data_IF_927318329969
#
_entry.id   IF_927318329969
#
_cell.length_a   1.000
_cell.length_b   1.000
_cell.length_c   1.000
_cell.angle_alpha   90.00
_cell.angle_beta   90.00
_cell.angle_gamma   90.00
#
_symmetry.space_group_name_H-M   'P 1'
#
loop_
_entity.id
_entity.type
_entity.pdbx_description
1 polymer ?
#
# COMPACT_ATOMS: atom_id res chain seq x y z
N UNK A 1 -7.00 -6.43 16.05
CA UNK A 1 -5.97 -6.72 14.79
C UNK A 1 -6.49 -7.39 13.85
N UNK A 2 -6.40 -6.80 12.52
CA UNK A 2 -7.06 -7.78 11.28
C UNK A 2 -5.97 -8.66 11.09
N UNK A 3 -6.52 -10.09 10.93
CA UNK A 3 -5.28 -10.95 10.68
C UNK A 3 -5.37 -11.42 9.22
N UNK A 4 -4.02 -11.81 8.70
CA UNK A 4 -3.91 -12.25 7.50
C UNK A 4 -5.11 -12.92 6.34
N UNK A 5 -5.87 -13.73 7.51
CA UNK A 5 -6.87 -14.30 6.94
C UNK A 5 -8.23 -13.55 6.42
N UNK A 6 -8.28 -12.04 7.32
CA UNK A 6 -9.24 -11.22 6.93
C UNK A 6 -8.88 -10.69 5.84
N UNK A 7 -7.60 -10.20 5.83
CA UNK A 7 -6.86 -9.30 4.58
C UNK A 7 -7.22 -10.00 3.32
N UNK A 8 -7.17 -11.26 3.69
CA UNK A 8 -7.18 -12.29 2.02
C UNK A 8 -8.89 -12.60 1.36
N UNK A 9 -9.34 -12.88 2.72
CA UNK A 9 -11.03 -12.87 2.28
C UNK A 9 -11.60 -10.95 1.44
N UNK A 10 -11.02 -10.54 2.04
CA UNK A 10 -11.66 -9.22 1.88
C UNK A 10 -11.35 -8.83 -0.01
N UNK A 11 -12.55 -8.42 -0.84
CA UNK A 11 -12.18 -7.28 -1.66
C UNK A 11 -11.67 -6.03 -1.81
N UNK A 12 -10.97 -5.10 -1.36
CA UNK A 12 -11.33 -3.86 -1.47
C UNK A 12 -11.23 -3.04 -2.50
N UNK A 13 -11.88 -2.24 -2.25
CA UNK A 13 -12.20 -0.69 -3.68
C UNK A 13 -11.43 -0.08 -3.65
N UNK A 14 -9.95 -0.25 -4.39
CA UNK A 14 -8.74 0.46 -4.45
C UNK A 14 -9.24 1.85 -5.27
N UNK A 15 -8.31 2.99 -4.59
CA UNK A 15 -8.37 4.15 -5.23
C UNK A 15 -7.20 5.19 -5.10
N UNK A 16 -6.68 5.79 -6.28
CA UNK A 16 -4.99 6.13 -6.33
C UNK A 16 -5.59 7.28 -5.32
N UNK A 17 -4.16 7.63 -4.76
CA UNK A 17 -4.26 8.85 -3.78
C UNK A 17 -3.13 9.87 -4.50
N UNK A 18 -2.74 9.46 -5.52
CA UNK A 18 -1.88 10.46 -5.61
C UNK A 18 -0.31 10.41 -5.68
N UNK A 19 -0.01 9.48 -4.53
CA UNK A 19 1.37 9.65 -3.82
C UNK A 19 2.38 8.85 -5.05
N UNK A 20 3.60 8.62 -4.69
CA UNK A 20 4.15 7.86 -5.22
C UNK A 20 4.58 6.74 -4.30
N UNK A 21 4.82 6.47 -3.69
CA UNK A 21 5.35 5.69 -2.07
C UNK A 21 4.04 5.05 -2.15
N UNK A 22 2.89 5.47 -1.87
CA UNK A 22 1.66 5.13 -1.14
C UNK A 22 0.32 5.41 -2.18
N UNK A 23 0.49 5.05 -3.39
CA UNK A 23 -0.20 4.91 -4.63
C UNK A 23 -1.74 4.50 -4.07
N UNK A 24 -2.06 3.90 -3.41
CA UNK A 24 -3.71 3.11 -3.38
C UNK A 24 -4.06 3.30 -1.88
N UNK A 25 -4.80 3.71 -1.51
CA UNK A 25 -6.11 3.34 -0.18
C UNK A 25 -7.01 3.13 -1.02
N UNK A 26 -8.12 2.12 0.18
CA UNK A 26 -9.34 1.20 0.75
C UNK A 26 -9.50 1.96 1.96
N UNK A 27 -11.09 2.13 2.04
CA UNK A 27 -11.56 2.20 3.38
C UNK A 27 -12.39 1.30 3.46
N UNK A 28 -12.32 0.12 4.56
CA UNK A 28 -12.69 -1.20 4.24
C UNK A 28 -13.32 -1.43 5.61
N UNK A 29 -14.45 -1.52 5.83
CA UNK A 29 -15.08 -2.19 7.72
C UNK A 29 -14.67 -1.27 8.65
N UNK A 30 -14.26 0.26 8.26
CA UNK A 30 -13.82 1.60 8.85
C UNK A 30 -12.43 1.50 9.51
N UNK A 31 -12.01 0.59 8.60
CA UNK A 31 -10.50 0.71 8.36
C UNK A 31 -9.74 1.29 7.52
N UNK A 32 -8.77 1.71 6.98
CA UNK A 32 -8.25 2.76 5.96
C UNK A 32 -7.10 1.20 5.70
N UNK A 33 -7.05 0.82 4.16
CA UNK A 33 -6.52 0.00 3.89
C UNK A 33 -5.19 1.00 2.96
N UNK A 34 -3.78 0.66 2.89
CA UNK A 34 -2.81 1.92 2.25
C UNK A 34 -1.66 0.87 1.80
N UNK A 35 -1.66 0.89 0.16
CA UNK A 35 -0.82 -0.01 -0.70
C UNK A 35 0.78 0.64 -0.31
N UNK A 36 1.98 0.52 0.01
CA UNK A 36 3.06 1.21 -0.15
C UNK A 36 3.59 0.35 -1.52
N UNK A 37 4.44 1.38 -2.34
CA UNK A 37 5.60 0.04 -3.70
C UNK A 37 6.74 -0.15 -3.23
N UNK A 38 7.21 -1.43 -2.79
CA UNK A 38 8.33 -1.62 -2.26
C UNK A 38 9.48 -1.42 -4.14
N UNK A 39 9.68 0.19 -4.34
CA UNK A 39 10.06 0.26 -5.32
C UNK A 39 11.75 0.12 -5.11
N UNK A 40 12.47 -0.42 -6.28
CA UNK A 40 14.05 -0.45 -5.77
C UNK A 40 14.50 -1.71 -5.00
N UNK A 41 13.31 -2.62 -4.98
CA UNK A 41 13.56 -3.70 -4.16
C UNK A 41 12.81 -5.43 -4.54
N UNK A 42 13.81 -5.62 -6.10
CA UNK A 42 13.14 -6.75 -6.59
C UNK A 42 12.83 -7.67 -6.61
N UNK A 43 13.82 -8.59 -5.26
CA UNK A 43 13.41 -9.72 -4.48
C UNK A 43 12.23 -9.58 -3.30
N UNK A 44 11.26 -8.32 -3.31
CA UNK A 44 10.70 -8.41 -2.48
C UNK A 44 9.16 -8.46 -3.48
N UNK A 45 8.13 -8.69 -2.59
CA UNK A 45 6.51 -8.66 -3.67
C UNK A 45 6.56 -7.05 -3.66
N UNK A 46 5.32 -6.74 -4.68
CA UNK A 46 5.83 -5.21 -5.05
C UNK A 46 4.68 -4.66 -4.38
N UNK A 47 4.05 -4.83 -3.53
CA UNK A 47 3.36 -4.33 -2.20
C UNK A 47 3.32 -4.88 -0.84
N UNK A 48 3.42 -3.45 0.02
CA UNK A 48 3.61 -3.72 1.29
C UNK A 48 1.91 -3.39 1.98
N UNK A 49 0.92 -4.15 2.41
CA UNK A 49 -0.34 -3.80 3.10
C UNK A 49 -0.32 -3.02 3.94
N UNK A 50 -0.84 -2.02 4.25
CA UNK A 50 -1.33 -1.50 5.83
C UNK A 50 -2.34 -1.27 6.22
N UNK A 51 -3.14 -1.75 7.22
CA UNK A 51 -4.13 -1.74 7.86
C UNK A 51 -3.95 -0.57 9.28
N UNK A 52 -4.84 0.64 9.08
CA UNK A 52 -4.53 1.81 9.82
C UNK A 52 -3.25 2.07 10.58
N UNK A 53 -1.90 2.05 9.79
CA UNK A 53 -0.82 2.44 9.96
C UNK A 53 0.13 0.79 10.39
N UNK A 54 -0.82 -0.11 10.39
CA UNK A 54 0.24 -1.47 10.97
C UNK A 54 0.19 -2.29 9.53
N UNK A 55 1.51 -2.66 9.72
CA UNK A 55 1.98 -3.43 8.27
C UNK A 55 1.38 -5.17 8.32
N UNK A 56 0.91 -5.53 7.70
CA UNK A 56 -0.47 -7.07 7.67
C UNK A 56 0.80 -8.11 6.53
N UNK A 57 0.61 -7.60 5.65
CA UNK A 57 1.28 -8.48 4.71
C UNK A 57 1.84 -7.61 3.40
N UNK A 58 2.71 -8.40 2.68
CA UNK A 58 3.63 -8.53 1.77
C UNK A 58 2.47 -8.93 0.21
N UNK A 59 2.52 -8.35 -0.70
CA UNK A 59 1.58 -8.89 -1.63
C UNK A 59 2.10 -8.59 -3.24
N UNK A 60 2.14 -9.49 -4.31
CA UNK A 60 2.39 -9.30 -5.66
C UNK A 60 0.87 -9.46 -6.30
N UNK A 61 0.77 -8.64 -7.39
CA UNK A 61 -0.49 -9.12 -8.13
C UNK A 61 -0.59 -10.22 -8.75
N UNK A 62 -1.54 -10.92 -8.84
CA UNK A 62 -1.52 -12.37 -9.89
C UNK A 62 -0.76 -13.17 -9.00
N UNK A 63 -0.16 -13.51 -8.08
CA UNK A 63 0.50 -14.48 -7.12
C UNK A 63 -0.49 -15.38 -6.37
N UNK A 64 -1.86 -15.52 -6.04
CA UNK A 64 -2.67 -16.07 -5.54
C UNK A 64 -4.30 -16.22 -5.75
N UNK A 65 -5.35 -16.78 -5.05
CA UNK A 65 -6.52 -17.05 -5.53
C UNK A 65 -7.74 -16.37 -4.58
N UNK A 66 -7.16 -15.56 -3.61
CA UNK A 66 -7.86 -15.21 -2.57
C UNK A 66 -8.66 -13.74 -3.21
N UNK A 67 -10.07 -13.39 -2.71
CA UNK A 67 -10.63 -12.31 -3.07
C UNK A 67 -9.58 -10.86 -3.48
N UNK A 68 -8.64 -10.64 -2.35
CA UNK A 68 -7.52 -9.46 -1.95
C UNK A 68 -6.74 -9.43 -3.45
N UNK A 69 -6.04 -10.97 -3.58
CA UNK A 69 -4.92 -11.19 -4.56
C UNK A 69 -5.85 -10.83 -6.02
N UNK A 70 -7.01 -10.82 -6.01
CA UNK A 70 -7.54 -10.52 -7.19
C UNK A 70 -7.69 -8.87 -7.58
N UNK A 71 -7.70 -8.34 -6.36
CA UNK A 71 -8.08 -7.09 -6.43
C UNK A 71 -6.91 -6.09 -6.61
N UNK A 72 -6.16 -7.01 -6.18
CA UNK A 72 -4.40 -5.85 -6.59
C UNK A 72 -3.93 -6.62 -8.18
N UNK A 73 -4.69 -7.29 -8.81
CA UNK A 73 -4.55 -7.66 -10.44
C UNK A 73 -5.24 -6.79 -10.89
N UNK A 74 -6.22 -6.36 -10.89
CA UNK A 74 -6.85 -5.21 -11.14
C UNK A 74 -6.31 -3.89 -11.17
N UNK A 75 -5.27 -3.29 -10.44
CA UNK A 75 -5.08 -2.31 -10.56
C UNK A 75 -3.94 -1.81 -11.27
N UNK A 76 -4.23 -0.99 -12.04
CA UNK A 76 -3.48 -0.37 -13.33
C UNK A 76 -2.09 0.09 -13.41
N UNK A 77 -1.04 -0.27 -13.84
CA UNK A 77 0.27 0.24 -13.82
C UNK A 77 0.08 1.12 -13.02
N UNK A 78 0.99 1.76 -12.35
CA UNK A 78 1.29 3.20 -11.75
C UNK A 78 1.57 4.29 -12.51
N UNK A 79 2.20 4.06 -13.88
CA UNK A 79 2.65 4.82 -14.86
C UNK A 79 1.47 5.54 -15.51
N UNK A 80 0.52 4.60 -15.91
CA UNK A 80 -0.91 5.50 -16.49
C UNK A 80 -1.64 6.36 -16.38
N UNK A 81 -2.01 6.69 -14.68
CA UNK A 81 -2.86 7.58 -13.92
C UNK A 81 -4.23 7.76 -14.17
N UNK A 82 -4.98 6.17 -14.55
CA UNK A 82 -6.34 6.21 -14.81
C UNK A 82 -6.60 5.74 -13.67
N UNK A 83 -8.18 6.30 -13.25
CA UNK A 83 -8.78 5.37 -11.93
C UNK A 83 -9.57 6.18 -10.79
N UNK A 84 -10.47 5.64 -10.05
CA UNK A 84 -11.26 6.53 -9.38
C UNK A 84 -10.28 7.47 -8.23
N UNK A 85 -9.67 8.58 -7.75
CA UNK A 85 -9.08 9.52 -6.74
C UNK A 85 -9.54 9.18 -5.56
N UNK A 86 -8.40 9.17 -4.59
CA UNK A 86 -9.12 9.79 -3.13
C UNK A 86 -8.97 11.59 -3.00
N UNK A 87 -9.72 11.72 -2.14
CA UNK A 87 -9.49 13.54 -1.91
C UNK A 87 -8.46 13.68 -1.36
N UNK A 88 -7.55 14.13 -2.02
CA UNK A 88 -6.12 14.67 -1.27
C UNK A 88 -6.27 14.84 0.61
N UNK A 89 -6.77 15.57 0.77
CA UNK A 89 -6.79 15.75 2.43
C UNK A 89 -7.38 14.54 3.22
N UNK A 90 -8.34 13.38 2.68
CA UNK A 90 -8.59 12.12 2.73
C UNK A 90 -7.29 10.98 2.47
N UNK A 91 -6.21 11.40 1.60
CA UNK A 91 -5.77 9.96 1.46
C UNK A 91 -4.03 10.97 2.13
N UNK A 92 -4.14 11.96 2.22
CA UNK A 92 -2.91 12.41 3.24
C UNK A 92 -3.39 11.79 4.87
N UNK A 93 -4.74 12.19 5.11
CA UNK A 93 -4.97 11.56 6.36
C UNK A 93 -4.96 10.14 6.50
N UNK A 94 -5.05 9.43 5.66
CA UNK A 94 -5.06 7.72 5.75
C UNK A 94 -3.19 7.23 5.42
N UNK A 95 -2.66 8.07 5.45
CA UNK A 95 -0.98 8.55 4.97
C UNK A 95 -0.46 8.53 5.95
N UNK A 96 -0.64 9.55 6.86
CA UNK A 96 0.02 10.58 7.74
C UNK A 96 0.47 9.91 8.67
N UNK A 97 -0.19 8.10 9.24
CA UNK A 97 0.56 7.26 10.30
C UNK A 97 1.49 6.24 9.72
N UNK A 98 1.39 6.56 8.29
CA UNK A 98 2.62 5.80 8.30
C UNK A 98 3.28 6.35 6.80
N UNK A 99 3.30 7.80 6.85
CA UNK A 99 4.31 8.84 5.49
C UNK A 99 5.80 8.23 6.17
N UNK A 100 6.16 8.61 6.95
CA UNK A 100 7.51 8.03 7.47
C UNK A 100 8.14 6.29 7.28
N UNK A 101 7.41 5.94 6.53
CA UNK A 101 7.49 3.90 6.55
C UNK A 101 7.28 4.47 4.90
N UNK A 102 7.65 5.55 3.91
CA UNK A 102 8.33 5.41 2.60
C UNK A 102 9.23 4.65 2.21
N UNK A 103 10.41 4.79 2.72
CA UNK A 103 11.50 4.20 2.88
C UNK A 103 11.90 2.69 4.16
N UNK A 104 10.33 2.03 4.39
CA UNK A 104 10.59 0.80 4.87
C UNK A 104 10.91 -0.34 3.66
N UNK A 105 11.84 -0.77 4.25
CA UNK A 105 12.79 -2.27 3.89
C UNK A 105 12.03 -3.41 4.64
N UNK A 106 10.81 -4.01 4.14
CA UNK A 106 10.73 -5.50 4.57
C UNK A 106 11.08 -6.45 5.50
N UNK A 107 12.09 -5.82 6.72
CA UNK A 107 11.90 -6.76 7.21
C UNK A 107 12.20 -6.81 8.93
N UNK A 108 10.48 -6.69 9.14
CA UNK A 108 10.24 -6.87 10.75
C UNK A 108 9.28 -5.69 11.02
N UNK A 109 8.88 -4.50 10.35
CA UNK A 109 8.41 -3.33 11.18
C UNK A 109 9.07 -2.45 11.60
N UNK A 110 10.46 -2.25 11.26
CA UNK A 110 11.88 -1.43 11.31
C UNK A 110 11.88 -1.05 9.96
N UNK A 111 12.91 0.33 9.50
CA UNK A 111 12.91 0.59 8.87
C UNK A 111 14.29 0.09 8.49
N UNK A 112 14.34 -0.46 7.45
CA UNK A 112 15.87 -0.99 6.51
C UNK A 112 16.84 0.14 6.64
N UNK A 113 17.84 0.05 7.47
CA UNK A 113 19.43 1.31 8.11
C UNK A 113 19.80 1.04 6.48
N UNK A 114 19.85 0.33 5.69
CA UNK A 114 20.57 0.17 3.91
C UNK A 114 19.85 1.29 3.45
N UNK A 115 18.55 1.38 3.44
CA UNK A 115 17.12 1.48 2.12
C UNK A 115 16.71 3.09 2.46
N UNK A 116 17.82 3.72 3.55
CA UNK A 116 17.50 5.22 3.72
C UNK A 116 17.46 6.09 2.52
N UNK A 117 16.73 6.43 2.01
CA UNK A 117 17.27 7.63 1.08
C UNK A 117 16.48 9.26 1.34
N UNK A 118 15.80 9.21 2.39
CA UNK A 118 15.12 10.33 3.34
C UNK A 118 13.90 10.18 2.39
N UNK A 119 13.07 9.20 1.78
CA UNK A 119 11.91 9.50 0.88
C UNK A 119 10.79 10.23 1.78
N UNK A 120 10.17 11.34 0.95
CA UNK A 120 9.12 12.02 1.68
C UNK A 120 7.75 11.04 1.23
N UNK A 121 7.01 10.21 1.69
CA UNK A 121 5.92 10.08 1.93
C UNK A 121 4.99 10.66 0.88
N UNK A 122 4.77 11.96 1.16
CA UNK A 122 3.71 12.56 0.34
C UNK A 122 4.62 13.30 -1.50
N UNK A 123 5.53 12.55 -1.48
CA UNK A 123 6.22 13.33 -2.90
C UNK A 123 4.88 12.49 -4.02
N UNK A 124 4.44 13.33 -4.85
CA UNK A 124 3.70 12.88 -5.76
C UNK A 124 3.92 12.32 -7.01
N UNK A 125 3.03 11.48 -7.40
CA UNK A 125 3.34 10.32 -8.52
C UNK A 125 3.15 11.25 -9.83
#
# INVERSE_FOLDING_TARGET
MIGIDEVRATRPAWRRTGLLYFPYAAFVDGAWWVLRVNHGFPEHDLYTVFVDGTAVADATPGRGSFPFDASLAQLEQLSKGRGPQVEPAVAHAAIAPIAALADYGSENGDTCDFCFGDKDGYAPM
#
